data_IF_374127571436
#
_entry.id   IF_374127571436
#
_cell.length_a   1.000
_cell.length_b   1.000
_cell.length_c   1.000
_cell.angle_alpha   90.00
_cell.angle_beta   90.00
_cell.angle_gamma   90.00
#
_symmetry.space_group_name_H-M   'P 1'
#
loop_
_entity.id
_entity.type
_entity.pdbx_description
1 polymer ?
#
# COMPACT_ATOMS: atom_id res chain seq x y z
N UNK A 1 35.20 25.76 -5.47
CA UNK A 1 35.96 25.27 -5.93
C UNK A 1 35.01 24.02 -6.56
N UNK A 2 34.26 23.82 -7.90
CA UNK A 2 33.37 22.79 -8.42
C UNK A 2 34.43 22.13 -9.48
N UNK A 3 34.64 21.06 -8.85
CA UNK A 3 35.71 20.09 -9.81
C UNK A 3 34.98 19.48 -10.42
N UNK A 4 34.95 19.77 -11.77
CA UNK A 4 34.24 19.31 -13.25
C UNK A 4 34.68 17.65 -13.18
N UNK A 5 34.44 16.43 -12.06
CA UNK A 5 34.65 15.37 -12.04
C UNK A 5 33.55 14.87 -11.44
N UNK A 6 32.72 14.16 -11.65
CA UNK A 6 31.49 13.27 -11.21
C UNK A 6 31.95 11.91 -11.39
N UNK A 7 32.21 11.60 -10.09
CA UNK A 7 32.27 9.84 -10.15
C UNK A 7 30.93 9.09 -10.27
N UNK A 8 31.27 7.89 -11.25
CA UNK A 8 30.20 6.93 -11.24
C UNK A 8 29.72 6.20 -10.12
N UNK A 9 30.73 5.49 -9.40
CA UNK A 9 30.36 5.50 -7.84
C UNK A 9 29.67 6.41 -6.64
N UNK A 10 29.88 8.05 -7.05
CA UNK A 10 28.96 9.11 -6.32
C UNK A 10 27.98 8.98 -7.01
N UNK A 11 27.58 8.46 -7.96
CA UNK A 11 26.08 8.97 -8.82
C UNK A 11 25.33 7.64 -8.18
N UNK A 12 26.33 6.26 -8.27
CA UNK A 12 25.32 5.10 -7.65
C UNK A 12 24.76 5.20 -6.55
N UNK A 13 26.26 5.39 -5.36
CA UNK A 13 25.62 5.84 -3.50
C UNK A 13 24.44 6.98 -3.93
N UNK A 14 24.33 8.26 -4.74
CA UNK A 14 23.28 9.43 -4.99
C UNK A 14 21.67 8.08 -5.25
N UNK A 15 21.71 7.39 -6.41
CA UNK A 15 20.80 6.81 -6.57
C UNK A 15 20.21 5.48 -5.70
N UNK A 16 21.17 5.30 -5.03
CA UNK A 16 20.81 3.79 -4.02
C UNK A 16 20.16 4.38 -2.72
N UNK A 17 20.50 5.84 -2.09
CA UNK A 17 20.70 6.57 -1.08
C UNK A 17 19.40 7.13 -1.40
N UNK A 18 18.92 7.84 -2.32
CA UNK A 18 18.16 8.50 -2.68
C UNK A 18 16.75 7.94 -3.16
N UNK A 19 15.33 8.26 -2.54
CA UNK A 19 14.02 7.70 -2.34
C UNK A 19 13.23 8.49 -3.83
N UNK A 20 12.37 8.22 -3.87
CA UNK A 20 11.49 8.57 -4.92
C UNK A 20 10.63 9.97 -4.09
N UNK A 21 11.11 9.50 -2.95
CA UNK A 21 10.29 10.95 -2.12
C UNK A 21 11.25 12.38 -2.06
N UNK A 22 12.42 11.67 -2.16
CA UNK A 22 13.44 12.76 -1.90
C UNK A 22 13.97 13.69 -3.73
N UNK A 23 13.18 13.33 -4.72
CA UNK A 23 12.58 13.93 -6.14
C UNK A 23 11.63 14.40 -6.11
N UNK A 24 10.74 14.34 -4.96
CA UNK A 24 9.37 15.55 -5.32
C UNK A 24 9.76 16.22 -4.61
N UNK A 25 9.64 17.58 -4.93
CA UNK A 25 9.60 19.02 -4.39
C UNK A 25 7.58 19.20 -4.16
N UNK A 26 7.78 18.86 -2.77
CA UNK A 26 6.38 19.61 -2.15
C UNK A 26 6.07 20.78 -2.72
N UNK A 27 5.31 20.72 -3.68
CA UNK A 27 4.53 22.39 -4.10
C UNK A 27 3.47 22.24 -3.38
N UNK A 28 2.75 23.30 -3.15
CA UNK A 28 1.25 23.85 -2.61
C UNK A 28 -0.03 22.64 -3.03
N UNK A 29 0.62 22.06 -4.01
CA UNK A 29 -0.87 21.15 -4.79
C UNK A 29 -0.48 19.87 -4.21
N UNK A 30 0.86 19.10 -3.40
CA UNK A 30 0.49 18.12 -3.50
C UNK A 30 0.34 17.02 -2.31
N UNK A 31 -0.51 16.39 -2.26
CA UNK A 31 -1.14 15.33 -0.82
C UNK A 31 0.29 15.02 -0.24
N UNK A 32 0.88 15.07 0.82
CA UNK A 32 1.96 14.29 1.33
C UNK A 32 1.17 13.08 2.31
N UNK A 33 1.31 11.42 1.97
CA UNK A 33 0.62 10.71 3.19
C UNK A 33 1.78 10.31 3.23
N UNK A 34 2.23 9.82 4.29
CA UNK A 34 3.56 8.88 4.81
C UNK A 34 3.12 9.18 6.39
N UNK A 35 4.22 7.53 6.84
CA UNK A 35 4.20 7.47 8.37
C UNK A 35 4.51 9.14 8.93
N UNK A 36 4.24 8.88 10.63
CA UNK A 36 4.99 10.36 11.30
C UNK A 36 6.93 10.43 11.51
N UNK A 37 7.23 9.45 10.92
CA UNK A 37 8.49 9.32 10.90
C UNK A 37 8.92 9.48 10.04
N UNK A 38 8.59 10.14 8.48
CA UNK A 38 9.13 10.36 7.61
C UNK A 38 8.63 11.31 6.59
N UNK A 39 7.81 12.23 8.24
CA UNK A 39 7.26 13.78 7.78
C UNK A 39 8.16 14.30 8.84
N UNK A 40 9.63 14.01 9.35
CA UNK A 40 10.06 14.59 10.48
C UNK A 40 10.80 15.63 9.81
N UNK A 41 10.76 16.74 10.22
CA UNK A 41 11.54 18.08 9.51
C UNK A 41 11.26 18.21 8.48
N UNK A 42 9.78 18.16 8.32
CA UNK A 42 8.81 19.03 7.31
C UNK A 42 7.86 19.36 8.02
N UNK A 43 7.35 20.84 7.05
CA UNK A 43 5.90 21.26 7.88
C UNK A 43 5.24 21.89 6.74
N UNK A 44 3.77 21.59 6.75
CA UNK A 44 2.45 21.56 6.03
C UNK A 44 1.66 22.89 6.50
N UNK A 45 1.07 23.02 5.91
CA UNK A 45 -0.38 24.66 6.35
C UNK A 45 -1.62 23.49 6.73
N UNK A 46 -1.71 22.37 6.14
CA UNK A 46 -2.58 21.35 6.65
C UNK A 46 -1.89 19.74 6.96
N UNK A 47 -2.42 19.33 8.14
CA UNK A 47 -1.91 17.94 8.14
C UNK A 47 -3.45 17.42 9.17
N UNK A 48 -3.41 15.88 8.46
CA UNK A 48 -4.51 15.08 8.49
C UNK A 48 -3.66 13.99 9.75
N UNK A 49 -3.96 13.83 10.47
CA UNK A 49 -3.84 12.53 11.69
C UNK A 49 -4.17 11.45 11.75
N UNK A 50 -4.21 10.16 11.66
CA UNK A 50 -5.14 8.99 11.15
C UNK A 50 -4.53 8.20 12.20
N UNK A 51 -5.25 7.72 12.95
CA UNK A 51 -4.65 7.18 14.82
C UNK A 51 -5.63 6.01 14.33
N UNK A 52 -5.25 4.60 14.41
CA UNK A 52 -6.13 3.78 14.62
C UNK A 52 -5.50 2.79 15.41
N UNK A 53 -6.31 2.24 16.52
CA UNK A 53 -6.24 2.03 18.02
C UNK A 53 -5.11 2.63 18.92
N UNK A 54 -4.80 3.97 18.63
CA UNK A 54 -3.37 4.12 19.26
C UNK A 54 -3.57 4.83 20.61
N UNK A 55 -2.22 4.01 21.56
CA UNK A 55 -2.35 4.12 22.97
C UNK A 55 -1.16 5.00 22.93
N UNK A 56 -1.38 5.91 23.77
CA UNK A 56 -0.90 7.05 24.25
C UNK A 56 -0.21 6.72 25.42
N UNK A 57 -0.44 6.23 26.57
CA UNK A 57 0.20 5.15 27.53
C UNK A 57 1.71 5.68 27.49
N UNK A 58 2.69 5.16 26.89
CA UNK A 58 3.76 5.63 26.95
C UNK A 58 4.41 6.86 26.42
N UNK A 59 5.32 7.10 27.12
CA UNK A 59 6.20 8.24 26.55
C UNK A 59 6.54 8.53 25.32
N UNK A 60 7.58 7.16 24.51
CA UNK A 60 7.07 7.14 23.10
C UNK A 60 6.10 7.51 22.47
N UNK A 61 5.08 6.90 22.74
CA UNK A 61 3.90 7.20 21.76
C UNK A 61 3.85 8.76 21.70
N UNK A 62 3.39 9.04 23.04
CA UNK A 62 3.31 10.66 23.33
C UNK A 62 4.16 11.80 22.63
N UNK A 63 5.32 10.95 22.35
CA UNK A 63 6.80 12.06 21.67
C UNK A 63 6.44 11.70 20.31
N UNK A 64 5.69 10.56 19.44
CA UNK A 64 5.29 10.77 17.96
C UNK A 64 4.06 11.45 17.58
N UNK A 65 2.96 11.16 18.88
CA UNK A 65 1.95 12.22 18.08
C UNK A 65 2.37 13.45 18.24
N UNK A 66 2.88 14.75 19.66
CA UNK A 66 3.56 14.99 19.80
C UNK A 66 4.13 16.02 18.61
N UNK A 67 5.14 14.91 17.67
CA UNK A 67 6.25 15.60 16.57
C UNK A 67 5.07 15.10 15.21
N UNK A 68 3.82 14.64 15.50
CA UNK A 68 3.09 14.68 14.10
C UNK A 68 2.17 16.04 14.24
N UNK A 69 1.85 16.37 15.76
CA UNK A 69 1.17 17.73 15.50
C UNK A 69 1.83 18.87 15.07
N UNK A 70 3.21 18.87 15.72
CA UNK A 70 3.62 20.10 15.14
C UNK A 70 4.33 19.90 13.90
N UNK A 71 3.74 19.30 13.04
CA UNK A 71 3.78 19.75 11.75
C UNK A 71 3.18 20.19 11.14
N UNK A 72 2.12 20.76 11.62
CA UNK A 72 1.06 21.63 11.22
C UNK A 72 1.22 23.85 10.99
N UNK A 73 1.15 24.03 10.50
CA UNK A 73 1.75 25.13 10.67
C UNK A 73 0.19 26.56 11.17
N UNK A 74 -0.39 25.54 10.05
CA UNK A 74 -2.02 26.36 10.53
C UNK A 74 -3.19 25.50 11.34
N UNK A 75 -3.63 24.74 10.06
CA UNK A 75 -4.99 23.91 10.20
C UNK A 75 -4.13 22.34 10.61
N UNK A 76 -5.09 21.73 11.94
CA UNK A 76 -4.59 20.17 12.51
C UNK A 76 -5.79 19.15 12.50
N UNK A 77 -6.15 18.13 11.68
CA UNK A 77 -7.13 16.98 11.66
C UNK A 77 -6.79 15.98 12.44
N UNK A 78 -7.08 15.47 13.19
CA UNK A 78 -7.10 14.60 13.87
C UNK A 78 -8.10 13.57 14.17
N UNK A 79 -7.70 12.42 13.27
CA UNK A 79 -9.09 11.58 13.13
C UNK A 79 -8.56 10.30 13.97
N UNK A 80 -9.36 10.06 15.26
CA UNK A 80 -9.38 8.73 16.27
C UNK A 80 -10.34 7.94 16.07
N UNK A 81 -10.29 6.36 16.67
CA UNK A 81 -11.25 5.56 16.66
C UNK A 81 -11.28 5.34 18.54
N UNK A 82 -10.38 6.06 19.23
CA UNK A 82 -9.85 5.77 20.90
C UNK A 82 -10.18 7.56 21.46
N UNK A 83 -10.51 6.93 22.68
CA UNK A 83 -10.38 8.15 23.59
C UNK A 83 -8.99 8.93 23.87
N UNK A 84 -7.89 8.61 23.27
CA UNK A 84 -6.77 9.12 23.45
C UNK A 84 -6.43 10.29 23.43
N UNK A 85 -7.03 11.04 22.91
CA UNK A 85 -7.00 12.74 22.80
C UNK A 85 -7.95 13.61 23.32
N UNK A 86 -8.91 13.00 24.09
CA UNK A 86 -9.91 13.30 25.12
C UNK A 86 -9.53 14.34 26.04
N UNK A 87 -8.71 14.08 26.36
CA UNK A 87 -7.60 15.25 27.51
C UNK A 87 -7.46 16.51 26.97
N UNK A 88 -7.47 16.52 25.68
CA UNK A 88 -6.96 18.24 24.85
C UNK A 88 -7.94 19.12 25.01
N UNK A 89 -8.09 20.14 25.35
CA UNK A 89 -8.71 21.10 25.47
C UNK A 89 -8.18 22.62 24.72
N UNK A 90 -8.47 23.22 23.91
CA UNK A 90 -7.43 24.18 23.05
C UNK A 90 -8.80 25.01 22.50
N UNK A 91 -8.71 26.53 22.63
CA UNK A 91 -9.59 27.51 21.95
C UNK A 91 -10.50 27.46 20.99
N UNK A 92 -9.96 26.91 20.43
CA UNK A 92 -10.43 26.80 18.79
C UNK A 92 -10.49 24.94 18.54
N UNK A 93 -10.56 24.22 19.57
CA UNK A 93 -11.26 22.89 19.15
C UNK A 93 -12.47 22.26 18.63
N UNK A 94 -12.46 22.08 17.86
CA UNK A 94 -13.61 21.41 16.99
C UNK A 94 -13.65 19.63 17.09
N UNK A 95 -15.06 19.14 17.93
CA UNK A 95 -15.19 17.86 18.07
C UNK A 95 -16.44 17.20 17.40
N UNK A 96 -15.84 16.32 16.66
CA UNK A 96 -16.76 15.74 15.80
C UNK A 96 -16.87 14.07 16.21
N UNK A 97 -18.14 13.71 16.78
CA UNK A 97 -17.99 12.04 16.84
C UNK A 97 -19.00 11.81 15.88
N UNK A 98 -18.56 10.37 14.73
CA UNK A 98 -18.92 9.61 13.46
C UNK A 98 -19.23 8.86 13.96
N UNK A 99 -21.03 8.58 14.26
CA UNK A 99 -21.47 7.42 14.74
C UNK A 99 -22.03 6.30 13.72
N UNK A 100 -21.76 7.35 12.56
CA UNK A 100 -22.17 6.80 11.29
C UNK A 100 -21.30 5.63 10.67
N UNK A 101 -22.74 4.55 10.34
CA UNK A 101 -22.11 3.19 9.92
C UNK A 101 -21.57 3.49 8.43
N UNK A 102 -20.41 3.21 8.01
CA UNK A 102 -19.52 3.39 7.28
C UNK A 102 -20.02 1.89 6.37
N UNK A 103 -20.35 1.67 4.91
CA UNK A 103 -20.59 1.07 4.32
C UNK A 103 -19.00 0.09 4.06
N UNK A 104 -18.81 -1.09 4.22
CA UNK A 104 -17.47 -1.62 3.48
C UNK A 104 -17.62 -1.43 2.06
N UNK A 105 -16.24 -0.90 1.82
CA UNK A 105 -16.01 -0.22 0.05
C UNK A 105 -16.60 -1.52 -1.33
N UNK A 106 -17.40 -1.25 -2.20
CA UNK A 106 -17.56 -2.13 -3.29
C UNK A 106 -16.67 -2.92 -3.90
N UNK A 107 -15.46 -2.17 -4.03
CA UNK A 107 -13.88 -2.74 -4.57
C UNK A 107 -12.90 -2.21 -3.32
N UNK A 108 -11.95 -3.64 -3.54
CA UNK A 108 -10.26 -3.34 -2.96
C UNK A 108 -9.70 -3.48 -4.00
N UNK A 109 -8.05 -2.82 -3.88
CA UNK A 109 -7.23 -2.71 -4.35
C UNK A 109 -6.10 -3.50 -3.50
N UNK A 110 -5.89 -4.60 -3.66
CA UNK A 110 -4.49 -4.96 -2.67
C UNK A 110 -3.27 -5.20 -4.01
N UNK A 111 -1.92 -4.67 -3.87
CA UNK A 111 -0.69 -4.38 -4.08
C UNK A 111 -0.05 -5.15 -3.24
N UNK A 112 0.58 -6.30 -4.34
CA UNK A 112 1.65 -7.39 -3.63
C UNK A 112 2.76 -7.09 -3.70
N UNK A 113 3.35 -7.37 -2.40
CA UNK A 113 5.23 -7.32 -2.58
C UNK A 113 5.33 -8.70 -2.36
N UNK A 114 6.92 -8.83 -2.04
CA UNK A 114 7.64 -10.03 -2.58
C UNK A 114 7.08 -10.67 -1.11
N UNK A 115 6.23 -10.82 -0.32
CA UNK A 115 6.33 -11.87 0.78
C UNK A 115 4.49 -12.15 0.34
N UNK A 116 3.97 -11.58 -0.57
CA UNK A 116 2.73 -12.14 -0.58
C UNK A 116 2.81 -13.06 -2.11
N UNK A 117 3.95 -13.13 -2.83
CA UNK A 117 4.22 -14.19 -3.82
C UNK A 117 5.48 -15.24 -3.22
N UNK A 118 5.53 -16.50 -4.19
CA UNK A 118 6.77 -17.34 -3.72
C UNK A 118 7.85 -17.24 -4.95
N UNK A 119 9.04 -16.67 -4.32
CA UNK A 119 9.89 -15.84 -4.74
C UNK A 119 10.83 -17.25 -5.60
N UNK A 120 11.03 -17.84 -5.26
CA UNK A 120 11.42 -19.15 -5.93
C UNK A 120 11.11 -20.01 -7.02
N UNK A 121 9.66 -19.31 -7.24
CA UNK A 121 8.82 -19.63 -8.84
C UNK A 121 9.12 -19.25 -9.85
N UNK A 122 9.77 -18.05 -9.59
CA UNK A 122 9.84 -17.14 -11.02
C UNK A 122 11.81 -17.52 -11.65
N UNK A 123 12.36 -18.06 -10.77
CA UNK A 123 13.67 -18.53 -11.43
C UNK A 123 13.63 -19.55 -12.61
N UNK A 124 12.89 -20.29 -12.28
CA UNK A 124 13.04 -21.22 -14.18
C UNK A 124 11.93 -20.59 -14.84
N UNK A 125 11.30 -19.45 -14.79
CA UNK A 125 10.53 -19.18 -16.07
C UNK A 125 10.56 -17.64 -16.22
N UNK A 126 12.07 -17.34 -16.45
CA UNK A 126 12.49 -15.92 -16.81
C UNK A 126 12.21 -15.56 -18.27
N UNK A 127 12.34 -16.70 -19.34
CA UNK A 127 11.78 -16.43 -20.58
C UNK A 127 10.30 -15.95 -20.66
N UNK A 128 9.54 -16.51 -20.16
CA UNK A 128 7.94 -16.41 -20.00
C UNK A 128 7.75 -14.83 -19.54
N UNK A 129 8.68 -14.54 -18.44
CA UNK A 129 8.22 -13.01 -17.44
C UNK A 129 8.89 -12.10 -18.85
N UNK A 130 9.67 -12.35 -19.25
CA UNK A 130 10.60 -10.83 -20.26
C UNK A 130 9.60 -10.92 -21.42
N UNK A 131 8.38 -11.58 -21.64
CA UNK A 131 7.55 -11.17 -22.00
C UNK A 131 6.09 -9.92 -21.76
N UNK A 132 6.02 -10.35 -20.07
CA UNK A 132 5.28 -9.79 -19.84
C UNK A 132 5.39 -8.00 -19.30
N UNK A 133 4.56 -6.65 -19.49
CA UNK A 133 4.28 -5.84 -18.79
C UNK A 133 3.52 -5.50 -17.88
N UNK A 134 3.77 -3.99 -17.15
CA UNK A 134 2.95 -3.50 -15.92
C UNK A 134 1.66 -3.62 -17.12
N UNK A 135 0.15 -3.71 -16.18
CA UNK A 135 -0.94 -3.76 -16.77
C UNK A 135 -1.24 -5.05 -17.35
N UNK A 136 -0.38 -5.83 -17.53
CA UNK A 136 -1.17 -7.51 -18.39
C UNK A 136 -2.22 -8.02 -17.45
N UNK A 137 -2.78 -8.45 -17.79
CA UNK A 137 -4.16 -9.12 -16.95
C UNK A 137 -3.46 -10.61 -16.83
N UNK A 138 -3.90 -11.12 -15.50
CA UNK A 138 -3.33 -12.64 -14.87
C UNK A 138 -4.76 -12.97 -15.02
N UNK A 139 -4.89 -14.66 -15.38
CA UNK A 139 -6.14 -15.26 -15.04
C UNK A 139 -5.79 -16.01 -13.94
N UNK A 140 -6.65 -16.43 -12.65
CA UNK A 140 -6.21 -16.54 -11.82
C UNK A 140 -6.70 -18.75 -11.85
N UNK A 141 -6.09 -19.83 -11.16
CA UNK A 141 -6.39 -20.77 -11.00
C UNK A 141 -5.98 -21.38 -9.44
N UNK A 142 -6.27 -21.25 -9.00
CA UNK A 142 -6.27 -21.78 -7.44
C UNK A 142 -4.99 -21.09 -7.07
N UNK A 143 -3.93 -21.50 -6.75
CA UNK A 143 -3.07 -20.63 -5.98
C UNK A 143 -1.62 -19.95 -7.21
N UNK A 144 -2.30 -20.42 -8.51
CA UNK A 144 -1.18 -20.17 -9.73
C UNK A 144 -2.34 -19.38 -10.41
N UNK A 145 -1.28 -18.26 -11.38
CA UNK A 145 -1.89 -16.95 -12.05
C UNK A 145 -1.04 -17.29 -13.11
N UNK A 146 -2.03 -17.62 -14.68
CA UNK A 146 -1.08 -17.52 -15.76
C UNK A 146 -1.36 -16.02 -16.78
N UNK A 147 -0.29 -16.00 -17.63
CA UNK A 147 -0.61 -15.02 -18.34
C UNK A 147 -1.92 -15.25 -19.78
N UNK A 148 -2.14 -14.32 -20.70
CA UNK A 148 -3.25 -14.45 -21.41
C UNK A 148 -3.12 -15.87 -22.36
N UNK A 149 -1.47 -16.36 -22.66
CA UNK A 149 -1.62 -17.67 -23.56
C UNK A 149 -1.36 -18.70 -22.97
N UNK A 150 -1.61 -18.77 -21.47
CA UNK A 150 -1.86 -19.91 -20.96
C UNK A 150 -0.79 -20.49 -20.23
N UNK A 151 0.54 -19.65 -19.71
CA UNK A 151 1.84 -19.83 -19.47
C UNK A 151 2.14 -19.44 -17.59
N UNK A 152 2.04 -20.24 -16.74
CA UNK A 152 2.02 -20.01 -15.21
C UNK A 152 3.09 -19.21 -14.87
N UNK A 153 3.04 -17.75 -14.78
CA UNK A 153 4.12 -16.78 -14.32
C UNK A 153 3.90 -16.37 -13.17
N UNK A 154 3.10 -16.50 -12.25
CA UNK A 154 3.32 -16.44 -10.77
C UNK A 154 2.41 -17.17 -9.35
N UNK A 155 2.55 -17.32 -8.30
CA UNK A 155 2.18 -18.54 -7.43
C UNK A 155 2.28 -17.46 -6.26
N UNK A 156 1.08 -17.26 -5.74
CA UNK A 156 1.06 -16.74 -4.20
C UNK A 156 1.46 -17.34 -2.92
N UNK A 157 1.95 -16.89 -2.54
CA UNK A 157 2.44 -17.26 -0.93
C UNK A 157 0.76 -18.03 0.10
N UNK A 158 1.09 -18.53 1.03
CA UNK A 158 0.20 -18.74 1.50
C UNK A 158 -0.03 -18.08 2.52
N UNK A 159 0.92 -17.23 3.03
CA UNK A 159 0.18 -16.06 3.83
C UNK A 159 -1.52 -14.90 2.67
N UNK A 160 -0.50 -14.99 1.07
CA UNK A 160 -1.72 -14.17 0.99
C UNK A 160 -2.97 -15.27 0.28
N UNK A 161 -2.81 -16.31 0.26
CA UNK A 161 -4.32 -16.96 -0.04
C UNK A 161 -5.07 -16.98 1.16
N UNK A 162 -4.24 -17.01 2.89
CA UNK A 162 -5.63 -16.64 3.84
C UNK A 162 -6.12 -15.28 3.36
N UNK A 163 -5.28 -14.00 3.23
CA UNK A 163 -6.08 -13.16 2.88
C UNK A 163 -6.77 -13.17 1.94
N UNK A 164 -6.77 -14.13 0.67
CA UNK A 164 -8.32 -13.86 -0.02
C UNK A 164 -9.00 -14.25 1.24
N UNK A 165 -8.58 -15.50 1.49
CA UNK A 165 -10.04 -16.31 1.72
C UNK A 165 -10.50 -15.57 3.57
N UNK A 166 -10.01 -14.65 4.02
CA UNK A 166 -10.24 -13.46 5.04
C UNK A 166 -11.40 -12.59 4.08
N UNK A 167 -10.88 -12.20 3.03
CA UNK A 167 -11.63 -11.24 2.20
C UNK A 167 -12.94 -12.02 1.68
N UNK A 168 -12.96 -12.90 1.26
CA UNK A 168 -13.98 -13.68 0.79
C UNK A 168 -15.53 -13.95 1.84
N UNK A 169 -14.73 -14.43 3.22
CA UNK A 169 -14.97 -14.31 4.16
C UNK A 169 -16.16 -13.00 4.72
N UNK A 170 -15.70 -12.33 4.38
CA UNK A 170 -16.23 -10.72 4.09
C UNK A 170 -16.85 -10.12 3.48
N UNK A 171 -17.44 -11.24 1.89
CA UNK A 171 -18.64 -11.24 1.11
C UNK A 171 -17.37 -10.69 -0.13
N UNK A 172 -16.29 -10.47 -0.56
CA UNK A 172 -15.84 -9.99 -1.58
C UNK A 172 -15.19 -11.47 -2.09
N UNK A 173 -14.77 -10.76 -3.54
CA UNK A 173 -14.22 -11.85 -4.48
C UNK A 173 -13.51 -11.23 -5.56
N UNK A 174 -12.64 -12.31 -5.69
CA UNK A 174 -11.15 -11.78 -6.49
C UNK A 174 -12.20 -11.48 -8.14
N UNK A 175 -11.96 -9.97 -8.67
CA UNK A 175 -12.52 -9.95 -9.94
C UNK A 175 -11.43 -9.61 -11.39
N UNK A 176 -10.11 -9.00 -10.62
CA UNK A 176 -8.84 -9.77 -11.37
C UNK A 176 -7.90 -9.52 -10.51
N UNK A 177 -6.60 -10.07 -11.29
CA UNK A 177 -5.42 -9.79 -11.25
C UNK A 177 -4.66 -9.08 -11.98
N UNK A 178 -3.49 -8.13 -12.03
CA UNK A 178 -2.94 -7.61 -13.41
C UNK A 178 -0.96 -7.54 -12.80
N UNK A 179 -0.47 -7.59 -13.81
CA UNK A 179 0.84 -7.35 -13.10
C UNK A 179 0.84 -5.63 -12.85
N UNK A 180 1.20 -5.43 -11.61
CA UNK A 180 1.52 -4.02 -11.09
C UNK A 180 3.13 -3.92 -11.37
N UNK A 181 4.11 -4.35 -11.02
CA UNK A 181 5.39 -4.04 -11.20
C UNK A 181 6.17 -5.36 -11.44
N UNK A 182 7.38 -5.29 -12.08
CA UNK A 182 8.24 -6.36 -12.92
C UNK A 182 9.55 -5.60 -11.93
N UNK A 183 10.21 -6.32 -11.43
CA UNK A 183 11.42 -5.89 -10.19
C UNK A 183 12.22 -6.96 -10.66
N UNK A 184 13.56 -7.10 -10.42
CA UNK A 184 14.90 -7.70 -10.02
C UNK A 184 15.20 -7.94 -8.98
N UNK A 185 15.14 -9.63 -8.62
CA UNK A 185 15.32 -9.87 -7.12
C UNK A 185 16.58 -10.47 -7.23
N UNK A 186 17.33 -9.86 -6.07
CA UNK A 186 18.89 -11.22 -5.76
C UNK A 186 18.35 -11.82 -4.64
N UNK A 187 18.30 -13.36 -4.73
CA UNK A 187 18.07 -14.21 -4.03
C UNK A 187 19.29 -14.52 -2.99
N UNK A 188 19.29 -14.73 -2.08
CA UNK A 188 20.19 -14.51 -0.69
C UNK A 188 21.40 -16.02 -1.04
N UNK A 189 22.44 -15.55 -1.10
CA UNK A 189 23.22 -16.24 -1.40
C UNK A 189 23.52 -17.17 -3.25
N UNK A 190 22.81 -16.13 -3.75
CA UNK A 190 22.63 -16.17 -5.25
C UNK A 190 23.89 -15.03 -6.24
N UNK A 191 24.98 -15.47 -7.63
CA UNK A 191 25.54 -14.20 -7.95
C UNK A 191 24.49 -13.40 -9.22
N UNK A 192 23.35 -13.66 -9.51
CA UNK A 192 22.23 -13.29 -11.07
C UNK A 192 20.85 -12.73 -9.87
N UNK A 193 20.56 -11.63 -10.36
CA UNK A 193 19.10 -11.38 -10.17
C UNK A 193 18.04 -11.73 -10.96
N UNK A 194 17.04 -12.18 -10.43
CA UNK A 194 15.89 -13.06 -10.99
C UNK A 194 14.91 -12.02 -11.31
N UNK A 195 14.13 -11.56 -12.58
CA UNK A 195 13.19 -11.02 -12.90
C UNK A 195 11.69 -11.85 -11.89
N UNK A 196 11.26 -11.06 -11.03
CA UNK A 196 9.92 -11.45 -10.21
C UNK A 196 8.83 -10.21 -11.33
N UNK A 197 7.74 -10.91 -10.91
CA UNK A 197 6.48 -10.10 -11.14
C UNK A 197 5.97 -9.85 -9.44
N UNK A 198 5.36 -8.56 -9.45
CA UNK A 198 4.31 -8.33 -8.33
C UNK A 198 2.77 -7.58 -8.69
N UNK A 199 1.89 -8.75 -8.20
CA UNK A 199 1.07 -8.13 -9.06
C UNK A 199 -0.21 -7.17 -8.04
N UNK A 200 -1.28 -6.77 -8.42
CA UNK A 200 -1.97 -6.05 -8.09
C UNK A 200 -3.78 -6.98 -7.98
N UNK A 201 -4.40 -7.27 -7.15
CA UNK A 201 -5.35 -7.84 -6.54
C UNK A 201 -6.50 -7.19 -6.76
N UNK A 202 -7.57 -7.25 -7.72
CA UNK A 202 -9.09 -6.61 -7.44
C UNK A 202 -10.17 -7.55 -6.49
N UNK A 203 -10.71 -7.38 -5.80
CA UNK A 203 -11.64 -7.47 -5.11
C UNK A 203 -13.16 -7.10 -5.29
N UNK A 204 -14.01 -7.03 -5.68
CA UNK A 204 -15.29 -6.78 -5.27
C UNK A 204 -16.31 -7.58 -4.45
N UNK A 205 -17.11 -6.87 -3.70
CA UNK A 205 -17.98 -7.29 -2.76
C UNK A 205 -19.36 -7.83 -3.50
N UNK A 206 -19.79 -8.97 -3.35
CA UNK A 206 -20.70 -9.71 -3.57
C UNK A 206 -22.05 -8.99 -3.39
N UNK A 207 -22.68 -8.50 -4.22
CA UNK A 207 -23.94 -7.50 -4.19
C UNK A 207 -25.11 -8.42 -4.49
N UNK A 208 -25.75 -9.45 -3.35
CA UNK A 208 -26.85 -10.34 -3.43
C UNK A 208 -28.39 -9.36 -4.11
N UNK A 209 -28.28 -9.77 -5.47
CA UNK A 209 -29.33 -9.36 -6.07
C UNK A 209 -30.96 -10.44 -5.74
N UNK A 210 -31.49 -9.66 -4.52
CA UNK A 210 -32.87 -10.58 -4.13
C UNK A 210 -33.54 -10.22 -5.27
N UNK A 211 -33.92 -11.04 -6.26
CA UNK A 211 -34.91 -11.14 -7.52
C UNK A 211 -35.99 -11.65 -6.98
N UNK A 212 -36.79 -10.38 -6.36
CA UNK A 212 -38.27 -10.64 -6.02
C UNK A 212 -38.83 -11.36 -7.35
N UNK A 213 -39.63 -12.68 -7.01
CA UNK A 213 -40.39 -13.59 -8.21
C UNK A 213 -41.61 -12.50 -8.06
N UNK A 214 -41.94 -11.69 -8.68
CA UNK A 214 -43.31 -11.55 -8.68
C UNK A 214 -43.87 -12.31 -8.59
N UNK A 215 -45.28 -12.96 -7.44
CA UNK A 215 -46.02 -14.27 -7.93
C UNK A 215 -47.52 -13.22 -8.57
N UNK A 216 -47.63 -13.87 -9.51
CA UNK A 216 -48.62 -13.10 -10.11
C UNK A 216 -49.32 -14.46 -9.53
N UNK A 217 -50.97 -13.55 -8.49
CA UNK A 217 -51.86 -14.21 -8.41
C UNK A 217 -53.21 -13.41 -9.04
#
# INVERSE_FOLDING_TARGET
TNTSRKYKSDWRSYLSESKIQDFTRIDSDIIYVSTIHKAKGKEFYNVFIMLENFDASTDEAKRKLYVAMTRAKSNLSIHVDSNSVDGISVENLERIEDNSYHNPPLEIVMQLGLKDVVLDYFLNRQHTLRELRSGDRLHIDGPECFDSTGHRVLRFSNKFLVEIETKRNLGYEVKSVAVNFMVYWLKEGAEEESLIVLPEVWFVKRLHTVISKTITS
#
